data_IF_526719981391
#
_entry.id   IF_526719981391
#
_cell.length_a   1.000
_cell.length_b   1.000
_cell.length_c   1.000
_cell.angle_alpha   90.00
_cell.angle_beta   90.00
_cell.angle_gamma   90.00
#
_symmetry.space_group_name_H-M   'P 1'
#
loop_
_entity.id
_entity.type
_entity.pdbx_description
1 polymer ?
#
# COMPACT_ATOMS: atom_id res chain seq x y z
N UNK A 1 -37.40 37.58 -37.04
CA UNK A 1 -38.09 37.56 -35.62
C UNK A 1 -38.73 36.27 -35.09
N UNK A 2 -38.25 35.76 -33.92
CA UNK A 2 -39.27 34.51 -33.43
C UNK A 2 -40.42 34.99 -33.55
N UNK A 3 -41.46 34.01 -33.68
CA UNK A 3 -42.80 34.41 -33.21
C UNK A 3 -43.22 34.29 -31.96
N UNK A 4 -44.10 35.03 -31.16
CA UNK A 4 -44.01 35.58 -29.93
C UNK A 4 -44.30 34.23 -29.44
N UNK A 5 -45.13 33.16 -29.61
CA UNK A 5 -45.44 32.01 -29.39
C UNK A 5 -44.03 30.92 -29.27
N UNK A 6 -43.26 31.43 -29.94
CA UNK A 6 -42.09 30.00 -30.18
C UNK A 6 -41.36 30.47 -29.34
N UNK A 7 -40.88 32.14 -28.48
CA UNK A 7 -40.26 32.74 -27.75
C UNK A 7 -40.37 32.51 -26.58
N UNK A 8 -42.15 32.54 -26.27
CA UNK A 8 -42.46 31.94 -24.84
C UNK A 8 -42.68 30.66 -24.50
N UNK A 9 -42.27 29.70 -25.35
CA UNK A 9 -41.86 28.21 -25.63
C UNK A 9 -40.65 28.10 -25.58
N UNK A 10 -39.72 29.14 -25.70
CA UNK A 10 -38.10 29.20 -25.61
C UNK A 10 -37.87 29.28 -23.87
N UNK A 11 -38.49 30.60 -23.88
CA UNK A 11 -37.89 30.69 -22.19
C UNK A 11 -38.70 29.83 -21.33
N UNK A 12 -39.95 29.45 -21.54
CA UNK A 12 -40.49 28.43 -20.63
C UNK A 12 -39.59 27.27 -20.43
N UNK A 13 -38.92 26.61 -21.87
CA UNK A 13 -38.02 25.82 -21.50
C UNK A 13 -36.69 25.68 -21.06
N UNK A 14 -36.59 26.66 -21.55
CA UNK A 14 -34.74 27.15 -20.44
C UNK A 14 -35.08 27.50 -18.82
N UNK A 15 -36.46 28.55 -18.57
CA UNK A 15 -36.74 28.28 -17.46
C UNK A 15 -36.70 26.89 -16.67
N UNK A 16 -37.36 25.90 -16.81
CA UNK A 16 -37.37 24.75 -16.77
C UNK A 16 -35.93 23.68 -16.46
N UNK A 17 -35.53 23.99 -17.77
CA UNK A 17 -34.01 23.82 -17.62
C UNK A 17 -32.89 24.44 -16.14
N UNK A 18 -33.23 25.47 -16.16
CA UNK A 18 -32.36 25.99 -15.45
C UNK A 18 -32.99 25.88 -13.95
N UNK A 19 -34.45 25.62 -13.42
CA UNK A 19 -34.66 24.89 -12.00
C UNK A 19 -34.05 23.62 -11.75
N UNK A 20 -33.91 22.35 -13.09
CA UNK A 20 -33.87 21.28 -12.87
C UNK A 20 -31.84 20.97 -13.00
N UNK A 21 -30.82 22.11 -13.54
CA UNK A 21 -29.95 21.89 -13.06
C UNK A 21 -29.61 22.82 -11.73
N UNK A 22 -30.21 23.57 -11.17
CA UNK A 22 -30.09 23.86 -9.64
C UNK A 22 -30.64 22.74 -8.72
N UNK A 23 -31.50 21.92 -8.87
CA UNK A 23 -32.08 20.84 -8.23
C UNK A 23 -31.05 19.87 -8.07
N UNK A 24 -30.42 19.45 -9.17
CA UNK A 24 -29.53 18.18 -9.21
C UNK A 24 -28.25 18.86 -8.47
N UNK A 25 -27.93 20.27 -8.43
CA UNK A 25 -26.96 20.95 -8.28
C UNK A 25 -26.92 20.64 -6.73
N UNK A 26 -28.31 20.69 -6.18
CA UNK A 26 -28.49 20.70 -4.80
C UNK A 26 -28.72 19.20 -4.19
N UNK A 27 -28.76 18.79 -5.10
CA UNK A 27 -28.85 16.56 -4.66
C UNK A 27 -27.43 16.49 -4.99
N UNK A 28 -26.87 16.76 -5.53
CA UNK A 28 -25.05 16.47 -5.93
C UNK A 28 -24.33 17.46 -4.87
N UNK A 29 -24.36 18.31 -4.27
CA UNK A 29 -24.17 18.94 -2.71
C UNK A 29 -24.60 18.15 -1.59
N UNK A 30 -25.70 18.06 -1.55
CA UNK A 30 -26.24 16.95 -0.05
C UNK A 30 -25.87 15.54 -0.60
N UNK A 31 -25.65 14.95 -1.41
CA UNK A 31 -24.61 13.46 -1.56
C UNK A 31 -23.12 14.19 -1.38
N UNK A 32 -22.87 15.17 -1.27
CA UNK A 32 -21.06 15.35 -1.11
C UNK A 32 -21.07 15.48 0.48
N UNK A 33 -21.96 15.85 1.22
CA UNK A 33 -22.33 15.97 2.48
C UNK A 33 -22.26 14.08 3.40
N UNK A 34 -22.14 13.33 2.13
CA UNK A 34 -21.85 11.94 2.90
C UNK A 34 -20.42 12.06 3.47
N UNK A 35 -19.45 12.50 3.88
CA UNK A 35 -17.96 12.56 4.38
C UNK A 35 -16.98 12.98 3.63
N UNK A 36 -15.73 12.95 3.97
CA UNK A 36 -14.76 13.42 3.07
C UNK A 36 -14.12 11.96 2.87
N UNK A 37 -14.22 10.90 2.18
CA UNK A 37 -13.68 9.39 2.15
C UNK A 37 -12.56 10.00 2.48
N UNK A 38 -11.93 9.02 3.49
CA UNK A 38 -10.62 8.57 4.30
C UNK A 38 -9.70 8.22 3.28
N UNK A 39 -8.80 9.28 3.21
CA UNK A 39 -7.86 8.69 1.71
C UNK A 39 -6.80 7.70 2.16
N UNK A 40 -6.69 7.98 3.52
CA UNK A 40 -5.24 7.01 4.32
C UNK A 40 -6.33 7.30 5.79
N UNK A 41 -5.95 5.63 6.31
CA UNK A 41 -6.59 5.59 7.97
C UNK A 41 -5.58 4.41 8.17
N UNK A 42 -5.74 4.07 9.60
CA UNK A 42 -4.90 3.23 10.24
C UNK A 42 -5.53 2.23 10.79
N UNK A 43 -5.62 0.78 10.34
CA UNK A 43 -6.71 -0.58 10.66
C UNK A 43 -5.82 -1.04 11.58
N UNK A 44 -6.54 -1.35 12.57
CA UNK A 44 -5.72 -2.18 13.59
C UNK A 44 -6.50 -3.51 13.43
N UNK A 45 -5.33 -4.64 13.46
CA UNK A 45 -6.43 -5.92 13.33
C UNK A 45 -6.42 -6.66 14.63
N UNK A 46 -6.47 -6.38 15.54
CA UNK A 46 -6.39 -7.15 16.77
C UNK A 46 -4.92 -7.96 16.92
N UNK A 47 -4.31 -8.61 16.81
CA UNK A 47 -3.05 -8.91 16.20
C UNK A 47 -1.77 -8.22 17.35
N UNK A 48 -0.91 -8.67 17.40
CA UNK A 48 0.38 -8.20 17.88
C UNK A 48 1.08 -7.69 16.56
N UNK A 49 1.51 -6.70 16.71
CA UNK A 49 2.30 -5.37 15.22
C UNK A 49 1.69 -4.54 15.22
N UNK A 50 2.82 -3.76 14.34
CA UNK A 50 2.53 -2.33 14.10
C UNK A 50 1.38 -2.05 13.29
N UNK A 51 0.68 -1.43 13.52
CA UNK A 51 -0.87 -0.91 12.89
C UNK A 51 -0.66 -0.59 11.59
N UNK A 52 -1.59 -0.71 10.56
CA UNK A 52 -1.74 -1.11 9.57
C UNK A 52 -2.15 0.19 8.77
N UNK A 53 -1.23 1.36 8.09
CA UNK A 53 -1.09 2.11 7.24
C UNK A 53 -2.68 1.54 6.10
N UNK A 54 -3.46 1.74 6.41
CA UNK A 54 -4.55 1.27 4.58
C UNK A 54 -4.56 2.57 4.06
N UNK A 55 -4.54 2.78 2.42
CA UNK A 55 -5.13 4.16 1.60
C UNK A 55 -6.14 3.29 1.02
N UNK A 56 -7.46 4.31 0.45
CA UNK A 56 -8.40 3.97 -0.51
C UNK A 56 -7.91 2.98 -1.52
N UNK A 57 -8.12 2.01 -2.21
CA UNK A 57 -7.55 1.24 -3.56
C UNK A 57 -8.45 2.75 -4.63
N UNK A 58 -9.75 3.07 -4.35
CA UNK A 58 -10.11 3.84 -5.92
C UNK A 58 -9.98 4.54 -5.80
N UNK A 59 -9.38 5.75 -4.75
CA UNK A 59 -8.82 6.78 -5.21
C UNK A 59 -6.91 6.56 -5.12
N UNK A 60 -6.48 5.35 -4.73
CA UNK A 60 -4.99 4.77 -5.45
C UNK A 60 -5.13 4.64 -6.44
N UNK A 61 -6.19 4.05 -7.49
CA UNK A 61 -6.07 3.94 -8.48
C UNK A 61 -6.35 5.07 -9.62
N UNK A 62 -7.50 6.09 -9.27
CA UNK A 62 -7.16 6.89 -9.61
C UNK A 62 -5.88 7.78 -9.94
N UNK A 63 -5.32 7.94 -8.46
CA UNK A 63 -4.24 8.78 -8.38
C UNK A 63 -3.40 8.31 -8.98
N UNK A 64 -2.78 7.05 -9.05
CA UNK A 64 -1.46 6.48 -9.94
C UNK A 64 -1.49 6.54 -11.26
N UNK A 65 -2.77 7.26 -11.93
CA UNK A 65 -2.79 7.51 -13.11
C UNK A 65 -2.52 8.70 -14.23
N UNK A 66 -2.79 9.57 -12.53
CA UNK A 66 -2.23 11.48 -12.75
C UNK A 66 -0.97 11.58 -12.05
N UNK A 67 -0.02 10.94 -11.29
CA UNK A 67 0.48 10.81 -10.41
C UNK A 67 1.86 10.10 -10.19
N UNK A 68 2.76 10.35 -10.34
CA UNK A 68 4.24 9.59 -9.89
C UNK A 68 3.87 9.43 -8.99
N UNK A 69 4.45 7.68 -8.03
CA UNK A 69 4.80 7.41 -6.76
C UNK A 69 5.06 8.32 -5.90
N UNK A 70 6.45 9.03 -6.49
CA UNK A 70 6.81 10.11 -5.49
C UNK A 70 5.62 10.96 -5.14
N UNK A 71 5.48 11.80 -6.05
CA UNK A 71 4.02 12.88 -5.68
C UNK A 71 3.43 12.17 -5.00
N UNK A 72 2.41 11.31 -5.04
CA UNK A 72 2.08 10.89 -4.45
C UNK A 72 2.23 10.73 -3.05
N UNK A 73 3.65 10.12 -2.58
CA UNK A 73 4.00 9.26 -1.25
C UNK A 73 3.93 11.32 -0.84
N UNK A 74 4.54 12.39 -1.24
CA UNK A 74 4.15 13.63 -0.58
C UNK A 74 3.22 14.23 -0.20
N UNK A 75 2.28 13.91 -1.91
CA UNK A 75 0.92 14.31 -1.14
C UNK A 75 -0.09 13.94 -0.23
N UNK A 76 0.20 12.16 0.14
CA UNK A 76 -0.67 11.22 1.20
C UNK A 76 0.21 11.47 2.38
N UNK A 77 1.15 11.65 2.35
CA UNK A 77 1.70 11.92 3.88
C UNK A 77 2.55 10.58 4.38
N UNK A 78 2.74 9.79 3.41
CA UNK A 78 3.26 7.94 3.48
C UNK A 78 4.41 8.33 2.74
N UNK A 79 5.17 6.77 3.26
CA UNK A 79 6.35 6.48 3.05
C UNK A 79 5.99 6.03 1.68
N UNK A 80 7.18 5.75 0.62
CA UNK A 80 7.09 5.30 -1.42
C UNK A 80 7.31 4.02 -0.71
N UNK A 81 7.72 3.35 0.37
CA UNK A 81 7.56 1.81 0.67
C UNK A 81 6.07 1.68 1.06
N UNK A 82 5.12 2.20 1.95
CA UNK A 82 3.99 1.85 1.86
C UNK A 82 3.11 2.00 1.08
N UNK A 83 3.32 3.17 -0.14
CA UNK A 83 2.36 3.35 -1.15
C UNK A 83 2.81 2.45 -2.07
N UNK A 84 4.02 1.86 -2.51
CA UNK A 84 4.26 1.08 -3.25
C UNK A 84 4.10 -0.81 -2.92
N UNK A 85 4.13 -0.82 -2.12
CA UNK A 85 2.77 -2.04 -1.10
C UNK A 85 1.84 -2.10 -1.39
N UNK A 86 1.05 -0.88 -1.31
CA UNK A 86 -0.84 -0.71 -1.44
C UNK A 86 -0.82 -1.04 -2.86
N UNK A 87 -0.42 -0.35 -4.00
CA UNK A 87 -0.19 -0.34 -5.35
C UNK A 87 -0.29 -1.84 -5.95
N UNK A 88 0.77 -2.85 -5.04
CA UNK A 88 0.84 -4.03 -5.50
C UNK A 88 -0.27 -5.13 -4.89
N UNK A 89 -0.97 -5.10 -3.60
CA UNK A 89 -1.76 -5.82 -2.84
C UNK A 89 -3.14 -5.02 -3.21
N UNK A 90 -2.79 -4.13 -3.68
CA UNK A 90 -4.51 -3.42 -4.98
C UNK A 90 -4.26 -4.18 -5.93
N UNK A 91 -3.46 -4.73 -6.11
CA UNK A 91 -3.22 -5.41 -8.00
C UNK A 91 -3.13 -4.42 -9.00
N UNK A 92 -2.77 -2.78 -8.81
CA UNK A 92 -2.94 -1.72 -9.31
C UNK A 92 -1.33 -1.41 -10.25
N UNK A 93 -0.04 -2.05 -9.75
CA UNK A 93 0.97 -1.92 -10.16
C UNK A 93 1.25 -3.56 -10.05
N UNK A 94 2.15 -3.88 -10.92
CA UNK A 94 2.73 -5.08 -11.16
C UNK A 94 3.87 -5.17 -10.46
N UNK A 95 4.84 -5.98 -9.80
CA UNK A 95 6.47 -6.55 -9.26
C UNK A 95 7.28 -6.43 -10.32
N UNK A 96 8.12 -5.22 -9.74
CA UNK A 96 9.54 -5.36 -10.64
C UNK A 96 9.86 -6.71 -11.12
N UNK A 97 10.26 -7.03 -12.49
CA UNK A 97 11.27 -7.81 -13.13
C UNK A 97 12.38 -8.20 -12.33
N UNK A 98 13.09 -9.19 -11.36
CA UNK A 98 14.36 -9.21 -11.33
C UNK A 98 15.03 -8.71 -12.16
N UNK A 99 16.32 -7.67 -12.17
CA UNK A 99 17.15 -7.50 -13.53
C UNK A 99 18.48 -8.46 -13.28
N UNK A 100 18.37 -8.91 -12.70
CA UNK A 100 19.19 -10.27 -12.56
C UNK A 100 18.75 -11.41 -12.86
N UNK A 101 19.63 -12.05 -13.79
CA UNK A 101 18.72 -13.16 -14.49
C UNK A 101 19.30 -14.52 -13.50
N UNK A 102 18.22 -15.49 -12.70
CA UNK A 102 18.26 -16.65 -12.78
C UNK A 102 19.38 -17.56 -12.84
N UNK A 103 20.03 -17.27 -14.09
CA UNK A 103 20.86 -18.32 -15.12
C UNK A 103 22.31 -17.38 -14.83
N UNK A 104 22.83 -18.16 -13.82
CA UNK A 104 24.83 -17.85 -14.07
C UNK A 104 25.28 -18.36 -12.57
N UNK A 105 24.79 -18.15 -11.90
CA UNK A 105 25.66 -18.52 -10.52
C UNK A 105 25.93 -20.48 -10.36
N UNK A 106 26.62 -20.61 -10.93
CA UNK A 106 27.36 -21.98 -11.05
C UNK A 106 29.06 -21.59 -10.29
N UNK A 107 28.71 -20.96 -9.05
CA UNK A 107 29.98 -20.75 -8.20
C UNK A 107 29.78 -21.43 -6.82
N UNK A 108 30.62 -22.62 -6.63
CA UNK A 108 30.44 -23.02 -5.25
C UNK A 108 30.62 -22.09 -3.99
N UNK A 109 29.67 -22.39 -3.34
CA UNK A 109 29.66 -21.44 -1.33
C UNK A 109 28.16 -22.08 -1.27
N UNK A 110 28.73 -23.34 -0.48
CA UNK A 110 27.75 -23.91 0.43
C UNK A 110 26.42 -23.74 0.14
N UNK A 111 26.05 -24.86 -0.22
CA UNK A 111 24.46 -24.92 -0.43
C UNK A 111 23.79 -24.71 0.83
N UNK A 112 22.52 -24.06 0.69
CA UNK A 112 21.19 -24.57 1.10
C UNK A 112 20.18 -24.25 0.18
N UNK A 113 20.02 -25.67 -0.42
CA UNK A 113 18.52 -25.57 -1.01
C UNK A 113 17.38 -25.08 -0.42
N UNK A 114 16.86 -24.22 -1.12
CA UNK A 114 15.43 -23.52 -0.68
C UNK A 114 14.80 -23.41 -1.73
N UNK A 115 13.64 -24.46 -2.94
CA UNK A 115 12.64 -24.20 -3.19
C UNK A 115 11.65 -24.47 -2.52
N UNK A 116 11.44 -23.73 -1.14
CA UNK A 116 10.57 -23.54 0.13
C UNK A 116 10.30 -22.47 -0.44
N UNK A 117 8.49 -22.04 -0.71
CA UNK A 117 7.51 -21.14 -0.44
C UNK A 117 7.69 -20.30 0.66
N UNK A 118 7.65 -19.11 0.22
CA UNK A 118 7.22 -18.02 1.64
C UNK A 118 6.51 -18.78 2.72
N UNK A 119 5.23 -19.76 2.14
CA UNK A 119 3.95 -20.65 3.48
C UNK A 119 4.71 -20.83 3.88
N UNK A 120 5.90 -22.30 3.31
CA UNK A 120 6.64 -23.33 3.96
C UNK A 120 7.54 -22.47 4.92
N UNK A 121 8.19 -21.67 4.39
CA UNK A 121 9.40 -20.38 5.21
C UNK A 121 8.16 -20.45 6.52
N UNK A 122 7.45 -19.84 6.32
CA UNK A 122 6.59 -19.47 7.91
C UNK A 122 6.31 -20.57 8.54
N UNK A 123 5.99 -21.04 8.00
CA UNK A 123 5.10 -22.61 8.50
C UNK A 123 6.69 -22.83 9.53
N UNK A 124 7.96 -23.05 9.08
CA UNK A 124 8.88 -23.32 9.73
C UNK A 124 9.23 -22.60 10.66
N UNK A 125 9.20 -21.25 10.49
CA UNK A 125 9.61 -19.96 11.75
C UNK A 125 8.38 -20.59 12.58
N UNK A 126 7.24 -20.33 12.48
CA UNK A 126 6.22 -20.69 13.51
C UNK A 126 6.36 -21.83 14.14
N UNK A 127 7.17 -23.22 13.90
CA UNK A 127 7.37 -24.33 14.95
C UNK A 127 8.55 -24.09 15.70
N UNK A 128 9.43 -23.18 15.13
CA UNK A 128 10.46 -22.74 15.58
C UNK A 128 10.22 -22.04 17.35
N UNK A 129 9.48 -21.32 17.01
CA UNK A 129 8.97 -20.06 18.40
C UNK A 129 8.17 -20.77 19.11
N UNK A 130 7.54 -21.70 18.97
CA UNK A 130 6.71 -22.77 19.75
C UNK A 130 8.16 -23.44 20.69
N UNK A 131 9.02 -24.01 20.18
CA UNK A 131 10.31 -24.23 21.09
C UNK A 131 10.78 -22.63 21.53
N UNK A 132 10.48 -21.92 21.99
CA UNK A 132 11.05 -20.75 22.40
C UNK A 132 12.51 -20.05 21.30
N UNK A 133 12.52 -20.11 20.66
CA UNK A 133 13.40 -20.41 19.50
C UNK A 133 13.10 -18.95 18.26
N UNK A 134 13.90 -17.89 18.97
CA UNK A 134 13.68 -16.96 17.38
C UNK A 134 14.97 -16.19 17.15
N UNK A 135 14.97 -16.26 15.70
CA UNK A 135 16.02 -15.57 15.21
C UNK A 135 16.29 -14.31 14.50
N UNK A 136 17.41 -13.47 15.44
CA UNK A 136 18.07 -12.09 15.02
C UNK A 136 18.64 -11.97 13.86
N UNK A 137 17.90 -11.95 13.12
CA UNK A 137 18.93 -11.42 11.30
C UNK A 137 18.56 -10.24 11.07
N UNK A 138 19.86 -9.83 10.97
CA UNK A 138 20.71 -8.25 10.44
C UNK A 138 20.90 -8.03 8.94
N UNK A 139 20.44 -7.28 8.08
CA UNK A 139 20.70 -6.58 7.28
C UNK A 139 20.90 -5.59 6.34
N UNK A 140 22.00 -4.90 5.38
CA UNK A 140 22.60 -3.92 5.07
C UNK A 140 21.20 -3.92 3.57
N UNK A 141 21.14 -2.04 3.92
CA UNK A 141 20.02 -2.00 3.15
C UNK A 141 20.60 -1.58 1.52
N UNK A 142 22.05 -1.25 1.77
CA UNK A 142 22.71 -1.23 0.45
C UNK A 142 22.97 -1.94 -0.55
N UNK A 143 23.75 -3.24 0.46
CA UNK A 143 24.14 -4.38 -0.54
C UNK A 143 23.11 -5.49 -0.53
N UNK A 144 22.14 -5.52 0.52
CA UNK A 144 21.11 -6.83 0.81
C UNK A 144 22.05 -8.01 1.54
N UNK A 145 23.58 -7.88 1.79
CA UNK A 145 24.29 -8.86 3.08
C UNK A 145 23.87 -8.89 3.90
N UNK A 146 23.38 -10.16 4.48
CA UNK A 146 23.68 -10.39 5.88
C UNK A 146 24.77 -10.29 6.59
N UNK A 147 24.74 -8.88 7.68
CA UNK A 147 25.77 -8.67 8.74
C UNK A 147 25.29 -9.10 9.81
N UNK A 148 24.70 -9.95 10.31
CA UNK A 148 24.62 -10.35 11.45
C UNK A 148 23.27 -11.41 11.56
N UNK A 149 23.13 -12.86 12.01
CA UNK A 149 22.31 -13.42 12.27
C UNK A 149 22.44 -14.65 14.13
N UNK A 150 21.56 -14.36 14.45
CA UNK A 150 21.66 -15.00 15.86
C UNK A 150 20.35 -15.29 16.51
N UNK A 151 20.45 -17.11 17.35
CA UNK A 151 19.39 -17.42 17.79
C UNK A 151 19.18 -17.18 19.02
N UNK A 152 18.09 -16.89 19.33
CA UNK A 152 18.00 -16.74 20.96
C UNK A 152 16.69 -16.88 21.56
N UNK A 153 15.98 -17.02 22.72
CA UNK A 153 15.32 -17.62 23.46
C UNK A 153 14.05 -16.81 23.56
N UNK A 154 14.50 -15.58 23.60
CA UNK A 154 13.14 -14.29 23.59
C UNK A 154 13.40 -13.12 22.32
N UNK A 155 12.49 -12.69 22.20
CA UNK A 155 12.27 -11.33 21.39
C UNK A 155 12.19 -9.55 22.08
N UNK A 156 13.47 -9.87 22.92
CA UNK A 156 13.29 -8.07 23.38
C UNK A 156 14.07 -7.74 22.62
N UNK A 157 14.04 -5.99 22.30
CA UNK A 157 14.28 -5.38 21.97
C UNK A 157 15.57 -5.10 22.65
N UNK A 158 15.99 -4.85 23.89
CA UNK A 158 17.47 -4.95 24.59
C UNK A 158 18.17 -6.19 24.14
N UNK A 159 18.10 -7.13 24.23
CA UNK A 159 18.50 -8.30 23.14
C UNK A 159 18.89 -8.05 21.51
N UNK A 160 18.36 -7.61 21.37
CA UNK A 160 18.17 -7.26 19.25
C UNK A 160 19.37 -5.77 19.62
N UNK A 161 18.72 -4.97 20.57
CA UNK A 161 19.80 -3.60 20.37
C UNK A 161 21.52 -4.44 21.32
N UNK A 162 21.79 -5.28 21.94
CA UNK A 162 23.06 -5.98 22.24
C UNK A 162 23.82 -6.87 21.07
N UNK A 163 22.66 -7.46 20.38
CA UNK A 163 23.36 -7.98 19.58
C UNK A 163 24.19 -6.99 18.45
N UNK A 164 22.96 -6.11 17.79
CA UNK A 164 23.24 -4.97 17.26
C UNK A 164 24.43 -4.36 17.38
N UNK A 165 25.11 -4.09 18.52
CA UNK A 165 26.61 -3.21 19.08
C UNK A 165 27.49 -4.35 19.26
N UNK A 166 27.38 -5.74 19.17
CA UNK A 166 28.10 -6.87 19.61
C UNK A 166 28.71 -7.39 18.15
N UNK A 167 27.91 -6.90 16.89
CA UNK A 167 28.06 -7.47 15.58
C UNK A 167 29.19 -6.53 14.96
#
# INVERSE_FOLDING_TARGET
>A
IFEHKEAQILQNSLQVMILNIRALYEQRVESSHLGRPEVVYTEYTGRPGRPRTVINPDFLRFAYRHRTTSGLSHFLDVPRSTLRRRLLESGIASPGTNPFPANGYSMGGSGYITNISDEQLDSLLGRLIRWGIIIHGFIDGYSRLITGLRASNNNRGQTVLSLFLSA
#
